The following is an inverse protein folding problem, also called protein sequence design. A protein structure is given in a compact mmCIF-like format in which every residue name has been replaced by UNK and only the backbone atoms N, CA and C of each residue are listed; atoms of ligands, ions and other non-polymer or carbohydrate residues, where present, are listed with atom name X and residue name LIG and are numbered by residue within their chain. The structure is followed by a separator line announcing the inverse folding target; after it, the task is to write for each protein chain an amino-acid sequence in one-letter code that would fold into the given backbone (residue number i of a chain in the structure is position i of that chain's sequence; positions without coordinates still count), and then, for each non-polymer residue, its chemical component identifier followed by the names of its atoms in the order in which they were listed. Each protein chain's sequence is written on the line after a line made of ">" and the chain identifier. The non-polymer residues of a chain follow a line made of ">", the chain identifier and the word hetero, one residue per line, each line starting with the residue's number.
data_IF_876409383485
#
_entry.id   IF_876409383485
#
_cell.length_a   1.000
_cell.length_b   1.000
_cell.length_c   1.000
_cell.angle_alpha   90.00
_cell.angle_beta   90.00
_cell.angle_gamma   90.00
#
_symmetry.space_group_name_H-M   'P 1'
#
loop_
_entity.id
_entity.type
_entity.pdbx_description
1 polymer ?
#
# COMPACT_ATOMS: atom_id res chain seq x y z
N UNK A 1 -10.47 -24.16 -3.82
CA UNK A 1 -9.73 -23.95 -4.38
C UNK A 1 -9.84 -23.75 -5.89
N UNK A 2 -10.61 -24.92 -6.69
CA UNK A 2 -10.95 -24.59 -7.87
C UNK A 2 -11.96 -24.00 -8.48
N UNK A 3 -12.96 -24.24 -7.37
CA UNK A 3 -14.02 -23.16 -7.78
C UNK A 3 -13.84 -21.80 -7.38
N UNK A 4 -12.98 -21.34 -6.33
CA UNK A 4 -12.61 -20.07 -6.11
C UNK A 4 -11.88 -19.26 -7.35
N UNK A 5 -10.88 -20.15 -7.63
CA UNK A 5 -10.13 -20.01 -9.08
C UNK A 5 -10.95 -19.43 -10.44
N UNK A 6 -11.94 -20.44 -10.74
CA UNK A 6 -13.03 -20.16 -11.37
C UNK A 6 -14.38 -19.12 -11.65
N UNK A 7 -14.57 -19.08 -10.02
CA UNK A 7 -15.24 -17.79 -9.27
C UNK A 7 -14.92 -16.93 -10.26
N UNK A 8 -13.23 -16.62 -10.50
CA UNK A 8 -12.62 -15.18 -10.43
C UNK A 8 -12.14 -15.56 -11.92
N UNK A 9 -13.12 -16.19 -13.03
CA UNK A 9 -12.59 -16.07 -14.38
C UNK A 9 -11.15 -16.61 -14.49
N UNK A 10 -10.33 -17.04 -13.50
CA UNK A 10 -9.06 -17.29 -13.32
C UNK A 10 -8.99 -18.89 -14.25
N UNK A 11 -8.47 -19.40 -15.69
CA UNK A 11 -8.84 -20.50 -16.66
C UNK A 11 -7.62 -21.23 -15.93
N UNK A 12 -7.61 -21.79 -14.36
CA UNK A 12 -6.70 -22.59 -13.54
C UNK A 12 -6.89 -24.38 -14.33
N UNK A 13 -5.93 -24.90 -14.82
CA UNK A 13 -5.64 -26.64 -15.40
C UNK A 13 -4.60 -26.62 -14.16
N UNK A 14 -4.50 -28.17 -13.71
CA UNK A 14 -3.53 -29.58 -13.42
C UNK A 14 -3.47 -28.50 -12.12
N UNK A 15 -4.27 -28.29 -11.07
CA UNK A 15 -4.50 -27.80 -9.83
C UNK A 15 -3.92 -28.84 -9.35
N UNK A 16 -2.97 -28.61 -8.33
CA UNK A 16 -2.48 -29.29 -7.02
C UNK A 16 -2.92 -28.50 -5.61
N UNK A 17 -2.92 -29.04 -4.86
CA UNK A 17 -2.43 -28.48 -3.53
C UNK A 17 -1.26 -28.96 -2.95
N UNK A 18 -0.97 -27.73 -1.97
CA UNK A 18 0.31 -28.25 -1.25
C UNK A 18 0.08 -28.03 0.33
N UNK A 19 0.90 -27.61 1.09
CA UNK A 19 0.49 -27.46 2.54
C UNK A 19 -0.14 -26.35 2.92
N UNK A 20 -1.23 -26.66 3.94
CA UNK A 20 -2.16 -26.06 4.92
C UNK A 20 -0.78 -25.23 5.77
N UNK A 21 -0.67 -23.66 5.52
CA UNK A 21 -0.11 -23.58 6.56
C UNK A 21 -0.83 -22.11 7.49
N UNK A 22 -0.64 -21.93 8.79
CA UNK A 22 -0.82 -20.35 9.61
C UNK A 22 -0.08 -19.72 8.74
N UNK A 23 -0.01 -18.54 8.10
CA UNK A 23 0.44 -16.92 7.61
C UNK A 23 -0.05 -15.81 8.27
N UNK A 24 0.29 -14.86 8.56
CA UNK A 24 0.29 -13.02 8.98
C UNK A 24 1.06 -13.19 10.28
N UNK A 25 1.40 -12.06 10.26
CA UNK A 25 1.81 -11.51 10.97
C UNK A 25 1.63 -9.85 11.41
N UNK A 26 1.52 -9.26 12.85
CA UNK A 26 1.68 -11.18 14.38
C UNK A 26 0.87 -11.70 14.47
N UNK A 27 1.06 -12.97 15.00
CA UNK A 27 -0.25 -13.87 15.59
C UNK A 27 -1.55 -13.83 15.73
N UNK A 28 -1.65 -12.46 16.49
CA UNK A 28 -3.16 -11.92 16.24
C UNK A 28 -4.01 -11.75 14.97
N UNK A 29 -2.80 -12.20 13.87
CA UNK A 29 -3.90 -11.65 12.61
C UNK A 29 -3.08 -12.73 11.77
N UNK A 30 -2.80 -13.87 12.60
CA UNK A 30 -2.57 -15.42 11.45
C UNK A 30 -4.02 -15.86 10.75
N UNK A 31 -4.05 -16.13 9.60
CA UNK A 31 -4.69 -16.59 8.77
C UNK A 31 -4.31 -18.20 8.17
N UNK A 32 -5.21 -18.80 7.89
CA UNK A 32 -4.80 -20.12 7.28
C UNK A 32 -5.05 -20.07 6.07
N UNK A 33 -4.01 -20.69 5.63
CA UNK A 33 -3.84 -20.93 4.27
C UNK A 33 -3.16 -22.07 3.36
N UNK A 34 -3.73 -22.42 2.11
CA UNK A 34 -3.07 -23.51 1.35
C UNK A 34 -2.15 -22.88 0.21
N UNK A 35 -1.18 -24.07 0.38
CA UNK A 35 -0.31 -23.98 -1.13
C UNK A 35 -1.29 -24.45 -2.10
N UNK A 36 -1.18 -23.51 -3.52
CA UNK A 36 -1.84 -24.21 -4.43
C UNK A 36 -0.72 -24.27 -5.53
N UNK A 37 -0.73 -25.00 -6.64
CA UNK A 37 0.02 -24.58 -7.78
C UNK A 37 -1.18 -25.05 -9.05
N UNK A 38 -0.99 -24.40 -10.31
CA UNK A 38 -2.03 -24.47 -11.53
C UNK A 38 -1.17 -24.04 -12.65
N UNK A 39 -1.83 -24.57 -13.54
CA UNK A 39 -1.55 -24.09 -14.75
C UNK A 39 -2.16 -22.76 -15.26
N UNK A 40 -1.97 -21.61 -15.57
CA UNK A 40 -2.88 -20.51 -16.14
C UNK A 40 -1.86 -20.15 -17.52
N UNK A 41 -2.88 -20.63 -18.83
CA UNK A 41 -2.76 -20.60 -20.16
C UNK A 41 -1.19 -21.73 -19.88
N UNK A 42 0.00 -20.98 -20.48
CA UNK A 42 1.02 -21.47 -20.09
C UNK A 42 2.09 -21.21 -19.38
N UNK A 43 1.60 -20.86 -17.89
CA UNK A 43 2.33 -20.28 -16.90
C UNK A 43 2.25 -21.41 -15.33
N UNK A 44 3.08 -21.79 -14.76
CA UNK A 44 2.81 -22.50 -13.86
C UNK A 44 3.21 -21.63 -12.58
N UNK A 45 1.47 -21.14 -12.41
CA UNK A 45 1.50 -20.64 -10.88
C UNK A 45 2.06 -21.19 -9.62
N UNK A 46 2.10 -20.89 -8.75
CA UNK A 46 2.65 -21.14 -7.35
C UNK A 46 2.46 -20.26 -6.54
N UNK A 47 0.96 -20.23 -5.65
CA UNK A 47 0.83 -19.30 -4.77
C UNK A 47 0.02 -20.12 -3.37
N UNK A 48 -0.31 -19.34 -2.40
CA UNK A 48 -0.98 -19.61 -1.76
C UNK A 48 -2.53 -18.93 -1.68
N UNK A 49 -3.44 -19.33 -1.24
CA UNK A 49 -4.61 -19.05 -1.42
C UNK A 49 -5.26 -19.06 0.51
N UNK A 50 -5.81 -17.49 1.01
CA UNK A 50 -6.11 -17.45 2.26
C UNK A 50 -7.66 -18.48 1.83
N UNK A 51 -7.90 -18.99 3.19
CA UNK A 51 -9.22 -19.94 3.23
C UNK A 51 -10.57 -19.45 3.30
N UNK A 52 -10.46 -18.67 4.24
CA UNK A 52 -12.02 -17.64 4.34
C UNK A 52 -11.97 -16.67 3.18
N UNK A 53 -11.65 -16.30 2.34
CA UNK A 53 -11.50 -15.10 1.66
C UNK A 53 -11.19 -15.59 -0.26
N UNK A 54 -10.78 -16.78 -0.23
CA UNK A 54 -9.92 -17.09 -1.53
C UNK A 54 -8.92 -16.15 -1.71
N UNK A 55 -8.33 -15.36 -1.33
CA UNK A 55 -7.60 -14.29 -1.45
C UNK A 55 -6.06 -15.17 -2.08
N UNK A 56 -5.44 -14.76 -3.37
CA UNK A 56 -4.33 -15.21 -3.52
C UNK A 56 -2.87 -14.24 -2.34
N UNK A 57 -2.05 -14.71 -1.61
CA UNK A 57 -1.59 -14.21 -0.83
C UNK A 57 -0.14 -13.81 -1.34
N UNK A 58 0.47 -14.66 -2.26
CA UNK A 58 2.11 -14.71 -3.04
C UNK A 58 2.29 -15.54 -4.19
N UNK A 59 2.85 -14.77 -5.24
CA UNK A 59 2.72 -14.87 -6.21
C UNK A 59 4.27 -14.40 -7.05
N UNK A 60 5.04 -15.02 -7.96
CA UNK A 60 6.12 -14.23 -8.46
C UNK A 60 6.08 -15.32 -9.79
N UNK A 61 6.01 -14.70 -10.69
CA UNK A 61 6.22 -14.87 -12.23
C UNK A 61 5.13 -14.51 -13.13
N UNK A 62 5.51 -14.53 -14.51
CA UNK A 62 4.66 -13.63 -15.63
C UNK A 62 3.51 -14.43 -15.98
N UNK A 63 2.53 -13.68 -15.62
CA UNK A 63 0.88 -14.26 -16.03
C UNK A 63 0.30 -13.40 -16.69
N UNK A 64 0.00 -13.64 -18.58
CA UNK A 64 -0.49 -12.80 -19.32
C UNK A 64 -2.30 -12.09 -18.69
N UNK A 65 -2.31 -11.07 -19.42
CA UNK A 65 -3.58 -10.55 -19.29
C UNK A 65 -4.37 -11.46 -20.10
N UNK A 66 -5.74 -11.49 -19.44
CA UNK A 66 -6.81 -12.05 -20.12
C UNK A 66 -7.49 -11.38 -21.35
N UNK A 67 -7.00 -9.76 -21.16
CA UNK A 67 -7.57 -8.80 -21.96
C UNK A 67 -6.90 -8.63 -22.95
N UNK A 68 -5.76 -9.18 -22.97
CA UNK A 68 -4.62 -8.94 -24.10
C UNK A 68 -3.96 -8.14 -23.62
N UNK A 69 -2.87 -7.84 -24.22
CA UNK A 69 -1.16 -6.65 -24.05
C UNK A 69 -1.37 -5.49 -24.00
N UNK A 70 -1.02 -4.31 -22.80
CA UNK A 70 -1.31 -3.20 -22.74
C UNK A 70 0.05 -2.58 -22.46
N UNK A 71 0.64 -1.64 -23.04
CA UNK A 71 1.61 -1.15 -22.53
C UNK A 71 1.64 0.01 -21.23
N UNK A 72 2.20 0.36 -20.42
CA UNK A 72 1.55 1.17 -19.15
C UNK A 72 2.62 2.24 -19.43
N UNK A 73 2.44 3.11 -19.97
CA UNK A 73 3.35 4.84 -19.98
C UNK A 73 3.12 5.25 -18.81
N UNK A 74 1.79 5.63 -18.26
CA UNK A 74 1.80 6.37 -16.87
C UNK A 74 0.81 5.48 -16.01
N UNK A 75 1.34 6.56 -14.50
CA UNK A 75 0.52 5.43 -13.32
C UNK A 75 -0.74 5.38 -13.36
N UNK A 76 -1.66 6.36 -14.00
CA UNK A 76 -3.14 6.22 -14.01
C UNK A 76 -3.68 4.69 -15.31
N UNK A 77 -2.99 4.67 -16.16
CA UNK A 77 -2.56 3.23 -16.83
C UNK A 77 -2.32 2.01 -15.83
N UNK A 78 -0.99 2.28 -15.14
CA UNK A 78 -0.81 1.44 -13.99
C UNK A 78 -1.80 0.73 -12.71
N UNK A 79 -2.51 2.30 -12.71
CA UNK A 79 -4.03 2.00 -11.53
C UNK A 79 -5.01 1.03 -12.34
N UNK A 80 -5.45 1.16 -12.85
CA UNK A 80 -6.41 0.64 -13.76
C UNK A 80 -5.91 -1.03 -14.24
N UNK A 81 -4.72 -0.87 -14.36
CA UNK A 81 -4.35 -2.72 -14.80
C UNK A 81 -4.23 -3.62 -13.76
N UNK A 82 -3.69 -2.79 -12.75
CA UNK A 82 -3.94 -3.48 -11.25
C UNK A 82 -4.98 -3.94 -10.58
N UNK A 83 -6.30 -2.63 -11.04
CA UNK A 83 -7.48 -2.96 -10.38
C UNK A 83 -8.05 -4.68 -10.87
N UNK A 84 -7.78 -4.49 -12.38
CA UNK A 84 -8.46 -5.82 -13.12
C UNK A 84 -7.37 -6.59 -12.19
N UNK A 85 -6.13 -6.90 -11.97
CA UNK A 85 -5.54 -7.98 -11.54
C UNK A 85 -5.91 -7.83 -9.86
N UNK A 86 -6.39 -7.01 -8.77
CA UNK A 86 -6.65 -6.83 -7.72
C UNK A 86 -7.74 -7.98 -7.80
N UNK A 87 -8.92 -7.46 -8.32
CA UNK A 87 -10.17 -8.66 -8.43
C UNK A 87 -9.86 -9.72 -8.95
N UNK A 88 -8.84 -10.09 -9.64
CA UNK A 88 -8.56 -11.31 -10.06
C UNK A 88 -7.92 -12.60 -8.94
N UNK A 89 -6.74 -11.69 -8.16
CA UNK A 89 -6.37 -12.19 -7.21
C UNK A 89 -7.00 -12.07 -5.90
N UNK A 90 -8.40 -11.78 -5.45
CA UNK A 90 -9.14 -11.63 -4.74
C UNK A 90 -9.68 -10.65 -3.40
N UNK A 91 -8.92 -9.16 -3.96
CA UNK A 91 -9.02 -7.94 -3.17
C UNK A 91 -10.49 -7.55 -3.40
N UNK A 92 -11.26 -7.20 -2.40
CA UNK A 92 -12.41 -6.55 -2.57
C UNK A 92 -12.26 -4.69 -2.58
N UNK A 93 -12.49 -4.71 -3.96
CA UNK A 93 -11.87 -3.15 -4.10
C UNK A 93 -12.81 -2.57 -3.60
N UNK A 94 -13.87 -2.56 -2.90
CA UNK A 94 -14.85 -1.75 -2.42
C UNK A 94 -14.50 -1.42 -0.61
N UNK A 95 -14.12 -2.56 -0.48
CA UNK A 95 -13.44 -1.86 1.00
C UNK A 95 -11.46 -1.70 0.78
N UNK A 96 -10.91 -1.32 -0.29
CA UNK A 96 -10.01 -1.33 -0.06
C UNK A 96 -9.57 0.44 -1.03
N UNK A 97 -8.20 0.89 -1.10
CA UNK A 97 -7.78 2.17 -1.52
C UNK A 97 -6.99 1.65 -2.30
N UNK A 98 -6.17 2.33 -3.34
CA UNK A 98 -4.74 2.43 -3.76
C UNK A 98 -3.99 3.08 -3.07
N UNK A 99 -2.71 2.85 -2.36
CA UNK A 99 -1.98 3.44 -1.56
C UNK A 99 -0.50 4.19 -2.39
N UNK A 100 0.24 3.08 -2.88
CA UNK A 100 0.83 4.03 -3.32
C UNK A 100 1.37 3.36 -5.43
N UNK A 101 1.29 3.98 -6.35
CA UNK A 101 2.40 3.52 -7.60
C UNK A 101 3.51 4.26 -8.03
N UNK A 102 4.34 3.28 -8.16
CA UNK A 102 5.56 3.29 -8.59
C UNK A 102 5.91 2.43 -9.99
N UNK A 103 7.40 3.05 -10.62
CA UNK A 103 7.89 2.62 -11.49
C UNK A 103 9.44 2.64 -11.33
N UNK A 104 10.07 1.07 -12.16
CA UNK A 104 11.25 0.99 -11.85
C UNK A 104 11.89 0.54 -13.55
N UNK A 105 13.47 0.97 -13.52
CA UNK A 105 13.80 0.49 -14.80
C UNK A 105 13.07 1.11 -16.03
N UNK A 106 13.13 2.67 -16.16
CA UNK A 106 12.60 3.36 -17.07
C UNK A 106 11.20 2.98 -17.43
N UNK A 107 9.71 2.02 -16.48
CA UNK A 107 8.71 2.20 -16.47
C UNK A 107 8.66 0.72 -17.08
N UNK A 108 9.87 -0.43 -17.05
CA UNK A 108 9.82 -1.92 -17.74
C UNK A 108 9.18 -2.55 -16.69
N UNK A 109 8.81 -2.01 -15.44
CA UNK A 109 7.87 -2.53 -14.36
C UNK A 109 7.16 -1.46 -13.14
N UNK A 110 6.01 -1.95 -12.88
CA UNK A 110 5.00 -0.98 -11.99
C UNK A 110 4.59 -1.90 -11.04
N UNK A 111 4.99 -1.54 -9.59
CA UNK A 111 4.56 -2.23 -8.83
C UNK A 111 3.23 -0.76 -8.29
N UNK A 112 1.79 -1.72 -8.09
CA UNK A 112 0.99 -0.84 -7.90
C UNK A 112 0.51 -1.53 -6.43
N UNK A 113 0.21 -0.56 -5.41
CA UNK A 113 -0.02 -1.36 -3.53
C UNK A 113 -1.76 -0.92 -3.51
N UNK A 114 -2.22 -1.67 -2.43
CA UNK A 114 -3.60 -1.91 -1.94
C UNK A 114 -3.56 -1.93 -0.80
N UNK A 115 -4.38 -0.61 -0.08
CA UNK A 115 -4.39 -1.18 1.60
C UNK A 115 -6.22 -1.42 1.63
N UNK A 116 -6.20 -2.43 2.56
CA UNK A 116 -7.75 -2.47 3.20
C UNK A 116 -7.55 -0.93 4.00
N UNK A 117 -9.03 -0.38 3.56
CA UNK A 117 -9.58 0.68 4.65
C UNK A 117 -11.17 0.19 5.17
N UNK A 118 -10.83 -0.08 6.63
CA UNK A 118 -11.87 -0.49 7.71
C UNK A 118 -13.39 0.81 7.43
N UNK A 119 -14.97 -0.03 7.53
CA UNK A 119 -15.42 0.97 7.23
C UNK A 119 -15.86 2.59 7.97
N UNK A 120 -15.08 2.55 9.39
CA UNK A 120 -14.37 3.55 9.70
C UNK A 120 -13.38 4.63 9.44
N UNK A 121 -13.06 4.37 8.33
CA UNK A 121 -12.14 5.35 7.68
C UNK A 121 -10.38 4.94 8.18
N UNK A 122 -10.27 4.04 9.24
CA UNK A 122 -9.49 3.28 9.22
C UNK A 122 -8.32 2.55 8.44
N UNK A 123 -6.92 2.76 8.28
CA UNK A 123 -5.88 1.92 7.48
C UNK A 123 -5.81 0.67 7.79
N UNK A 124 -5.59 -0.12 7.39
CA UNK A 124 -4.78 -1.05 8.51
C UNK A 124 -3.51 -2.01 7.71
N UNK A 125 -2.37 -2.75 8.16
CA UNK A 125 -1.60 -3.30 7.59
C UNK A 125 -1.98 -4.71 6.63
N UNK A 126 -3.12 -4.50 6.55
CA UNK A 126 -3.66 -5.77 5.39
C UNK A 126 -3.53 -5.19 4.02
N UNK A 127 -2.28 -4.80 3.01
CA UNK A 127 -2.29 -4.87 1.84
C UNK A 127 -2.38 -5.69 0.90
N UNK A 128 -2.41 -5.49 -0.48
CA UNK A 128 -2.21 -6.39 -1.55
C UNK A 128 -1.25 -5.21 -2.58
N UNK A 129 -0.14 -5.78 -3.08
CA UNK A 129 0.82 -5.45 -3.71
C UNK A 129 0.70 -6.51 -5.24
N UNK A 130 1.05 -5.63 -6.64
CA UNK A 130 0.67 -6.29 -7.59
C UNK A 130 2.13 -5.45 -8.53
N UNK A 131 2.84 -6.24 -9.27
CA UNK A 131 4.01 -6.36 -9.81
C UNK A 131 3.44 -6.17 -11.45
N UNK A 132 3.85 -5.30 -11.96
CA UNK A 132 3.12 -5.50 -13.54
C UNK A 132 4.43 -5.17 -14.80
N UNK A 133 4.00 -6.35 -15.56
CA UNK A 133 5.69 -5.61 -16.86
C UNK A 133 4.92 -4.27 -17.84
N UNK A 134 5.75 -3.66 -17.65
CA UNK A 134 5.42 -2.13 -18.37
C UNK A 134 5.16 -2.51 -19.87
N UNK A 135 5.31 -3.33 -20.51
CA UNK A 135 5.30 -3.67 -22.37
C UNK A 135 3.86 -3.99 -22.58
N UNK A 136 3.14 -5.18 -21.45
CA UNK A 136 2.44 -5.91 -21.73
C UNK A 136 1.24 -5.81 -20.61
N UNK A 137 1.64 -5.52 -19.56
CA UNK A 137 0.81 -5.35 -18.69
C UNK A 137 0.70 -6.81 -17.51
N UNK A 138 1.27 -7.61 -17.94
CA UNK A 138 1.27 -9.35 -17.43
C UNK A 138 1.23 -9.04 -15.61
N UNK A 139 0.85 -9.56 -14.82
CA UNK A 139 1.03 -9.66 -13.97
C UNK A 139 2.73 -10.46 -13.08
N UNK A 140 3.70 -10.04 -12.94
CA UNK A 140 4.91 -10.25 -12.22
C UNK A 140 5.14 -10.90 -10.83
N UNK A 141 4.23 -10.25 -10.08
CA UNK A 141 4.21 -10.56 -9.01
C UNK A 141 3.02 -10.20 -7.95
N UNK A 142 2.69 -11.05 -6.83
CA UNK A 142 1.39 -10.67 -5.41
C UNK A 142 2.07 -10.86 -4.54
N UNK A 143 2.33 -9.60 -4.34
CA UNK A 143 1.96 -9.99 -2.38
C UNK A 143 0.62 -9.23 -1.62
N UNK A 144 -0.02 -10.19 -0.76
CA UNK A 144 -0.57 -9.45 -0.14
C UNK A 144 -0.72 -10.43 1.54
N UNK A 145 -1.09 -9.42 2.43
CA UNK A 145 -1.46 -9.81 3.28
C UNK A 145 -3.26 -9.49 3.98
N UNK A 146 -3.86 -11.09 3.93
CA UNK A 146 -5.62 -10.57 4.57
C UNK A 146 -6.08 -9.77 5.09
N UNK A 147 -7.37 -9.80 5.13
CA UNK A 147 -7.83 -8.82 5.53
C UNK A 147 -8.83 -8.89 7.10
N UNK A 148 -8.61 -7.64 7.36
CA UNK A 148 -9.17 -7.74 9.29
C UNK A 148 -11.09 -7.38 8.48
N UNK A 149 -11.44 -8.31 9.60
CA UNK A 149 -13.24 -8.03 9.97
C UNK A 149 -13.73 -6.52 10.16
N UNK A 150 -14.64 -6.28 9.77
CA UNK A 150 -14.99 -5.14 9.29
C UNK A 150 -15.53 -4.61 10.64
N UNK A 151 -16.23 -5.44 11.43
CA UNK A 151 -16.37 -5.12 13.00
C UNK A 151 -15.53 -4.75 13.89
N UNK A 152 -14.04 -4.58 13.27
CA UNK A 152 -12.42 -4.51 14.27
C UNK A 152 -12.68 -3.23 15.27
N UNK A 153 -12.92 -3.23 16.18
CA UNK A 153 -13.06 -2.25 17.02
C UNK A 153 -12.14 -1.44 17.31
N UNK A 154 -11.80 -0.15 17.16
CA UNK A 154 -10.80 0.96 17.41
C UNK A 154 -10.98 1.78 18.56
N UNK A 155 -10.21 2.62 19.24
CA UNK A 155 -10.25 3.75 20.05
C UNK A 155 -11.03 4.92 19.13
N UNK A 156 -11.22 5.73 19.96
CA UNK A 156 -11.51 7.46 19.28
C UNK A 156 -10.14 7.86 19.33
N UNK A 157 -9.87 8.85 18.59
CA UNK A 157 -8.82 9.73 18.50
C UNK A 157 -8.93 10.64 19.25
N UNK A 158 -7.90 10.83 20.22
CA UNK A 158 -7.94 12.05 21.66
C UNK A 158 -7.40 13.16 20.61
N UNK A 159 -6.65 13.66 19.76
CA UNK A 159 -6.07 14.94 19.19
C UNK A 159 -6.64 14.40 17.61
N UNK A 160 -6.89 15.85 17.18
CA UNK A 160 -7.53 15.84 15.56
C UNK A 160 -6.41 15.19 14.53
N UNK A 161 -7.23 15.30 13.48
CA UNK A 161 -6.25 15.10 11.90
C UNK A 161 -5.43 16.26 12.08
N UNK A 162 -6.03 17.39 12.08
CA UNK A 162 -5.33 19.10 11.90
C UNK A 162 -4.15 18.98 13.35
N UNK A 163 -4.12 18.63 14.25
CA UNK A 163 -3.39 18.59 15.44
C UNK A 163 -2.32 17.91 14.79
N UNK A 164 -2.20 17.03 14.40
CA UNK A 164 -1.43 15.68 13.82
C UNK A 164 -0.53 16.14 12.43
N UNK A 165 -0.86 17.14 11.88
CA UNK A 165 -0.51 17.60 10.67
C UNK A 165 0.63 18.71 11.13
N UNK A 166 -0.04 19.77 12.17
CA UNK A 166 0.17 20.41 12.91
C UNK A 166 1.73 20.37 13.21
N UNK A 167 1.66 18.99 13.83
CA UNK A 167 3.03 18.59 14.79
C UNK A 167 4.02 18.18 14.12
N UNK A 168 3.76 17.21 12.75
CA UNK A 168 4.53 17.20 11.19
C UNK A 168 5.35 18.16 10.71
N UNK A 169 4.44 18.95 10.18
CA UNK A 169 4.67 20.43 9.81
C UNK A 169 5.67 21.45 10.68
N UNK A 170 5.48 21.08 11.93
CA UNK A 170 6.35 22.05 12.29
C UNK A 170 7.81 20.92 13.31
N UNK A 171 8.12 20.04 13.16
CA UNK A 171 8.88 18.68 12.69
C UNK A 171 9.94 18.92 11.50
N UNK A 172 9.30 19.23 10.18
CA UNK A 172 9.87 19.46 8.97
C UNK A 172 10.28 20.77 9.24
N UNK A 173 9.93 21.63 9.68
CA UNK A 173 10.30 23.12 9.65
C UNK A 173 11.48 23.05 10.80
N UNK A 174 11.06 22.07 11.22
CA UNK A 174 12.30 22.65 12.04
C UNK A 174 14.12 21.77 11.61
N UNK A 175 13.97 21.05 10.52
CA UNK A 175 15.12 20.09 9.76
C UNK A 175 15.80 19.53 10.19
N UNK A 176 15.39 18.31 12.00
CA UNK A 176 16.20 18.31 12.96
C UNK A 176 16.38 16.77 12.56
N UNK A 177 15.68 16.15 11.81
CA UNK A 177 16.00 14.46 11.32
C UNK A 177 16.66 14.02 10.15
N UNK A 178 16.61 15.31 8.83
CA UNK A 178 17.35 14.54 7.35
C UNK A 178 18.09 15.36 7.03
N UNK A 179 18.61 14.80 6.05
CA UNK A 179 19.65 15.13 5.21
C UNK A 179 19.08 15.79 4.36
N UNK A 180 18.07 16.65 4.11
CA UNK A 180 16.92 17.17 3.59
C UNK A 180 17.22 18.73 4.43
N UNK A 181 18.09 19.53 3.98
CA UNK A 181 17.71 20.69 4.87
C UNK A 181 17.19 22.20 2.99
N UNK A 182 16.58 23.19 4.22
CA UNK A 182 15.89 23.86 3.37
C UNK A 182 14.08 23.95 3.35
N UNK A 183 13.94 25.06 3.89
CA UNK A 183 12.17 24.92 3.69
C UNK A 183 11.49 25.33 2.34
N UNK A 184 11.31 24.26 1.90
CA UNK A 184 10.45 24.04 0.56
C UNK A 184 8.64 24.48 1.40
N UNK A 185 8.08 24.81 0.61
CA UNK A 185 6.85 24.30 1.14
C UNK A 185 6.13 23.19 0.69
N UNK A 186 5.88 22.79 1.72
CA UNK A 186 5.76 21.54 1.65
C UNK A 186 3.57 21.20 1.87
N UNK A 187 3.34 20.57 0.86
CA UNK A 187 1.75 20.36 0.76
C UNK A 187 1.39 19.00 1.36
N UNK A 188 0.42 19.36 1.93
CA UNK A 188 -0.57 18.29 2.36
C UNK A 188 -1.19 16.89 1.56
N UNK A 189 -0.20 15.96 1.41
CA UNK A 189 -1.13 14.71 0.56
C UNK A 189 -2.12 13.98 1.42
N UNK A 190 -2.02 13.38 2.27
CA UNK A 190 -2.73 13.08 2.99
C UNK A 190 -2.78 13.01 4.44
N UNK A 191 -3.78 12.68 5.08
CA UNK A 191 -4.29 12.31 6.50
C UNK A 191 -4.91 11.71 6.81
N UNK A 192 -5.12 10.62 8.13
CA UNK A 192 -5.88 10.06 7.95
C UNK A 192 -5.31 8.95 9.42
N UNK A 193 -6.07 8.01 9.99
CA UNK A 193 -5.66 7.00 10.73
C UNK A 193 -5.51 5.96 10.15
N UNK A 194 -4.28 5.30 10.94
CA UNK A 194 -3.98 3.62 10.24
C UNK A 194 -3.39 3.17 11.78
N UNK A 195 -3.45 1.84 11.31
CA UNK A 195 -2.83 0.73 12.22
C UNK A 195 -1.62 0.60 12.17
N UNK A 196 -0.69 1.10 12.97
CA UNK A 196 0.89 0.87 12.80
C UNK A 196 1.67 -0.21 13.93
N UNK A 197 2.51 -1.15 13.51
CA UNK A 197 2.88 -2.09 14.09
C UNK A 197 4.71 -1.36 14.42
N UNK A 198 4.37 -1.11 15.95
CA UNK A 198 5.78 -0.63 16.87
C UNK A 198 5.96 -1.58 17.31
N UNK A 199 7.87 -1.54 17.31
CA UNK A 199 8.58 -2.66 18.25
C UNK A 199 8.70 -1.64 19.31
N UNK A 200 8.42 -2.60 20.73
CA UNK A 200 8.42 -2.06 22.18
C UNK A 200 9.38 -3.12 22.73
N UNK A 201 10.42 -3.28 23.68
CA UNK A 201 10.94 -4.56 24.15
C UNK A 201 10.39 -5.50 23.64
N UNK A 202 10.90 -5.35 22.56
CA UNK A 202 10.99 -7.22 21.74
C UNK A 202 9.83 -7.98 21.12
N UNK A 203 8.41 -7.25 22.14
CA UNK A 203 7.14 -7.60 21.63
C UNK A 203 6.74 -6.67 20.26
N UNK A 204 6.09 -6.65 19.37
CA UNK A 204 5.58 -6.03 18.07
C UNK A 204 3.70 -5.69 18.95
N UNK A 205 3.48 -4.37 18.73
CA UNK A 205 2.26 -3.91 19.36
C UNK A 205 1.45 -3.62 18.07
N UNK A 206 0.12 -3.74 17.83
CA UNK A 206 -0.22 -2.55 16.94
C UNK A 206 -1.09 -1.38 17.84
N UNK A 207 -0.29 -0.50 17.44
CA UNK A 207 -1.37 0.55 17.79
C UNK A 207 -1.95 1.70 16.42
N UNK A 208 -3.00 2.33 16.70
CA UNK A 208 -3.39 3.81 16.14
C UNK A 208 -2.94 5.01 15.81
N UNK A 209 -2.55 5.60 15.03
CA UNK A 209 -1.91 6.80 14.63
C UNK A 209 -2.62 7.06 13.54
N UNK A 210 -2.34 8.88 13.61
CA UNK A 210 -2.16 9.57 12.70
C UNK A 210 -1.49 9.08 11.83
N UNK A 211 -1.74 9.19 10.38
CA UNK A 211 -0.94 8.87 9.14
C UNK A 211 -0.89 10.07 8.66
N UNK A 212 0.36 10.34 8.44
CA UNK A 212 0.58 12.20 7.65
C UNK A 212 1.08 11.83 6.60
N UNK A 213 1.11 12.35 5.74
CA UNK A 213 2.29 12.41 3.94
C UNK A 213 1.98 13.90 3.64
N UNK A 214 3.50 14.43 3.42
CA UNK A 214 3.61 15.49 2.57
C UNK A 214 4.40 15.74 1.73
N UNK A 215 4.41 16.12 0.94
CA UNK A 215 4.61 16.25 -0.20
C UNK A 215 5.76 17.64 -0.73
N UNK A 216 6.92 17.58 -1.08
CA UNK A 216 7.84 18.71 -0.99
C UNK A 216 9.00 18.81 -2.32
N UNK A 217 9.01 19.86 -2.47
CA UNK A 217 9.26 20.39 -4.44
C UNK A 217 11.02 20.72 -4.52
N UNK A 218 11.49 20.54 -5.03
CA UNK A 218 12.65 21.39 -5.03
C UNK A 218 13.32 21.67 -3.89
N UNK A 219 13.68 20.08 -3.08
CA UNK A 219 14.24 20.26 -2.06
C UNK A 219 15.67 19.89 -1.69
N UNK A 220 16.49 20.88 -1.78
CA UNK A 220 18.08 20.49 -1.73
C UNK A 220 18.22 19.70 -0.98
N UNK A 221 19.12 18.47 -1.51
CA UNK A 221 19.93 17.56 -0.57
C UNK A 221 21.09 17.69 -0.28
N UNK A 222 21.10 17.26 0.98
CA UNK A 222 22.98 17.33 1.76
C UNK A 222 23.48 15.67 2.38
N UNK A 223 24.34 15.63 1.03
CA UNK A 223 25.30 14.42 1.65
C UNK A 223 26.37 14.53 1.71
N UNK A 224 27.00 14.12 3.16
CA UNK A 224 28.41 14.55 3.53
C UNK A 224 29.24 16.38 3.23
N UNK A 225 27.65 16.79 3.81
CA UNK A 225 28.35 18.37 3.86
C UNK A 225 28.35 18.81 2.14
N UNK A 226 27.50 18.07 1.27
CA UNK A 226 28.13 18.36 0.05
C UNK A 226 26.55 18.45 -0.77
N UNK A 227 26.08 19.74 -1.25
CA UNK A 227 24.65 20.13 -2.13
C UNK A 227 24.57 19.36 -3.19
N UNK A 228 23.64 18.54 -3.00
CA UNK A 228 22.90 17.18 -4.59
C UNK A 228 21.90 18.33 -4.96
N UNK A 229 21.70 17.68 -6.20
CA UNK A 229 20.53 17.98 -7.18
C UNK A 229 19.42 18.49 -6.39
N UNK A 230 18.12 19.63 -6.52
CA UNK A 230 16.81 19.32 -5.65
C UNK A 230 16.35 18.09 -6.20
N UNK A 231 15.05 17.81 -5.26
CA UNK A 231 14.58 16.70 -5.95
C UNK A 231 13.39 16.73 -5.12
N UNK A 232 12.65 15.75 -5.44
CA UNK A 232 10.77 15.95 -4.71
C UNK A 232 11.13 14.81 -3.34
N UNK A 233 10.28 15.25 -2.73
CA UNK A 233 10.62 14.86 -1.40
C UNK A 233 8.83 13.76 -0.98
N UNK A 234 8.63 12.65 -0.53
CA UNK A 234 7.89 12.48 0.35
C UNK A 234 8.44 12.22 1.78
N UNK A 235 7.76 12.96 2.63
CA UNK A 235 7.28 13.09 4.07
C UNK A 235 6.27 12.05 4.76
N UNK A 236 6.75 10.98 5.40
CA UNK A 236 5.70 10.05 5.59
C UNK A 236 6.42 10.06 7.54
N UNK A 237 5.13 10.03 7.96
CA UNK A 237 4.85 10.43 9.80
C UNK A 237 3.92 9.72 10.24
N UNK A 238 4.02 9.05 11.43
CA UNK A 238 3.10 8.51 12.18
C UNK A 238 3.03 9.46 13.33
N UNK A 239 1.85 9.84 13.98
CA UNK A 239 1.52 10.72 15.09
C UNK A 239 0.42 9.87 16.23
N UNK A 240 0.97 9.27 17.39
CA UNK A 240 -0.04 8.68 18.22
C UNK A 240 -1.05 9.95 18.33
N UNK A 241 -2.17 9.01 17.94
CA UNK A 241 -4.02 9.72 17.94
C UNK A 241 -4.32 9.94 19.53
N UNK A 242 -3.64 9.40 20.21
CA UNK A 242 -3.97 9.12 21.90
C UNK A 242 -3.74 10.54 22.51
N UNK A 243 -1.77 10.19 22.20
CA UNK A 243 -1.00 11.45 23.16
C UNK A 243 -0.28 12.70 22.26
N UNK A 244 -0.49 12.76 21.01
CA UNK A 244 0.30 13.63 20.02
C UNK A 244 1.39 13.63 20.20
N UNK A 245 2.27 11.88 19.87
CA UNK A 245 3.77 11.88 20.00
C UNK A 245 4.08 11.65 18.73
N UNK A 246 5.10 12.44 18.58
CA UNK A 246 5.72 11.57 16.65
C UNK A 246 6.04 10.49 17.22
N UNK A 247 5.89 9.21 16.26
CA UNK A 247 6.40 8.05 16.64
C UNK A 247 7.10 7.58 15.68
N UNK A 248 7.30 8.13 14.09
CA UNK A 248 7.82 7.95 13.27
C UNK A 248 8.14 9.10 12.35
N UNK A 249 9.00 9.08 11.15
CA UNK A 249 9.33 10.32 10.41
C UNK A 249 10.54 10.06 9.42
N UNK A 250 9.51 9.67 7.95
CA UNK A 250 10.79 9.12 6.73
C UNK A 250 10.33 10.26 5.97
N UNK A 251 11.86 10.85 5.83
CA UNK A 251 11.78 11.39 4.25
C UNK A 251 12.70 10.95 3.05
N UNK A 252 11.85 10.47 2.14
CA UNK A 252 12.21 9.70 1.31
C UNK A 252 12.10 10.44 -0.32
N UNK A 253 13.21 10.42 -0.92
CA UNK A 253 13.25 11.01 -2.59
C UNK A 253 11.80 9.82 -3.38
N UNK A 254 11.18 10.83 -4.13
CA UNK A 254 10.33 10.28 -4.72
C UNK A 254 10.17 10.27 -6.69
N UNK A 255 11.26 10.48 -7.10
CA UNK A 255 10.95 11.05 -8.74
C UNK A 255 10.08 9.89 -9.63
N UNK A 256 9.92 8.38 -8.85
CA UNK A 256 9.07 7.77 -9.71
C UNK A 256 8.16 6.91 -8.83
N UNK A 257 7.53 7.99 -7.88
CA UNK A 257 6.52 7.14 -6.65
C UNK A 257 6.10 8.11 -6.86
N UNK A 258 4.40 8.03 -7.08
CA UNK A 258 3.08 8.45 -7.04
C UNK A 258 2.06 8.14 -5.70
N UNK A 259 1.68 9.16 -5.38
CA UNK A 259 0.66 8.39 -4.16
C UNK A 259 -0.67 8.75 -4.91
N UNK A 260 -1.89 7.50 -4.56
CA UNK A 260 -3.09 7.72 -5.00
C UNK A 260 -3.83 8.84 -5.37
N UNK A 261 -3.78 9.40 -4.79
CA UNK A 261 -4.51 10.79 -4.60
C UNK A 261 -3.92 11.83 -5.89
N UNK A 262 -2.92 11.64 -6.33
CA UNK A 262 -2.23 12.40 -7.46
C UNK A 262 -2.43 11.71 -8.77
N UNK A 263 -2.96 10.29 -8.60
CA UNK A 263 -2.73 9.63 -9.67
C UNK A 263 -4.56 9.38 -10.07
N UNK A 264 -5.45 9.55 -9.17
CA UNK A 264 -6.90 9.29 -9.51
C UNK A 264 -7.79 10.73 -9.25
N UNK A 265 -6.81 11.90 -8.72
CA UNK A 265 -7.52 13.22 -8.31
C UNK A 265 -8.01 12.38 -6.90
N UNK A 266 -7.65 13.89 -5.95
CA UNK A 266 -8.25 13.24 -4.59
C UNK A 266 -9.62 13.35 -4.62
N UNK A 267 -10.22 12.44 -4.25
CA UNK A 267 -11.82 11.96 -4.01
C UNK A 267 -12.17 13.17 -3.15
N UNK A 268 -12.97 14.49 -4.11
CA UNK A 268 -13.65 15.53 -2.92
C UNK A 268 -14.09 15.04 -1.79
N UNK A 269 -15.02 14.03 -2.00
CA UNK A 269 -16.12 13.32 -1.48
C UNK A 269 -15.17 12.48 0.29
N UNK A 270 -13.93 12.46 -0.07
CA UNK A 270 -13.22 11.75 1.01
C UNK A 270 -12.81 12.59 2.32
N UNK A 271 -11.86 14.14 1.34
CA UNK A 271 -11.33 14.77 2.04
C UNK A 271 -12.15 15.38 3.01
N UNK A 272 -13.70 15.46 2.47
CA UNK A 272 -14.85 16.20 3.05
C UNK A 272 -15.08 15.54 4.44
N UNK A 273 -15.14 14.15 4.22
CA UNK A 273 -15.84 13.35 5.69
C UNK A 273 -14.51 13.08 6.48
N UNK A 274 -13.30 13.18 6.46
CA UNK A 274 -11.96 13.28 7.68
C UNK A 274 -11.85 14.94 8.01
N UNK A 275 -12.32 16.14 6.97
CA UNK A 275 -12.51 17.49 7.69
C UNK A 275 -14.20 17.48 9.00
N UNK A 276 -14.57 16.55 8.76
CA UNK A 276 -15.91 16.89 9.30
C UNK A 276 -15.83 15.76 10.57
N UNK A 277 -14.96 15.19 10.93
CA UNK A 277 -15.05 14.05 12.50
C UNK A 277 -14.03 15.10 13.11
#
# INVERSE_FOLDING_TARGET
>A
VEAVLRGRGIPATEVQLGTRAMSGWPPAYSFDTVGVAFTWDAVRVRSRIELSSGLLTAYMGAVPRLAGDIAIEDATTAARVADEWFALVGVPLARSRLDFISSVRDKAEWHVLREQVLPNGVATPAYCSVGLDGHTGALTSVAAAPWLADDTRLPTARISAEAAVDRVLAEYGAGARSNYRGVSKARLLRVQRGIQLIHDDGAEKAIIAWEVELRAEAVPVYFDGLEGAPTTILVDASVDEQSGELLSYHAVGIDTLWLAEEVLGADEEGAAAAAAE
#
